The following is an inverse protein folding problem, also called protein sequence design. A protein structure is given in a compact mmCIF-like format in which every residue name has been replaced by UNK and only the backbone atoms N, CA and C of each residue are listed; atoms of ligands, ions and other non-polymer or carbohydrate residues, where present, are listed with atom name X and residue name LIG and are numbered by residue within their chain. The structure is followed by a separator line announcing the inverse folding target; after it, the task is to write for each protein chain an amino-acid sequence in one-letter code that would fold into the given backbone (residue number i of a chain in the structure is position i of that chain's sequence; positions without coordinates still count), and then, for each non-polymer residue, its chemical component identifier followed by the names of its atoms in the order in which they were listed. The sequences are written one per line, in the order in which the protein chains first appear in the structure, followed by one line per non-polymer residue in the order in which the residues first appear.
data_IF_581318114576
#
_entry.id   IF_581318114576
#
_cell.length_a   1.000
_cell.length_b   1.000
_cell.length_c   1.000
_cell.angle_alpha   90.00
_cell.angle_beta   90.00
_cell.angle_gamma   90.00
#
_symmetry.space_group_name_H-M   'P 1'
#
loop_
_entity.id
_entity.type
_entity.pdbx_description
1 polymer ?
#
# COMPACT_ATOMS: atom_id res chain seq x y z
N UNK A 1 -3.24 -0.40 -7.47
CA UNK A 1 -3.79 0.45 -8.28
C UNK A 1 -5.60 0.30 -7.68
N UNK A 2 -5.83 1.08 -7.12
CA UNK A 2 -7.47 1.11 -7.26
C UNK A 2 -8.11 0.92 -8.07
N UNK A 3 -8.36 1.38 -9.18
CA UNK A 3 -9.22 2.02 -9.73
C UNK A 3 -8.68 2.46 -11.37
N UNK A 4 -9.55 1.98 -12.43
CA UNK A 4 -9.17 1.76 -14.16
C UNK A 4 -8.95 3.35 -14.27
N UNK A 5 -7.96 3.24 -14.85
CA UNK A 5 -7.17 4.77 -15.19
C UNK A 5 -6.38 5.54 -14.39
N UNK A 6 -6.48 4.54 -12.82
CA UNK A 6 -4.97 4.94 -12.01
C UNK A 6 -3.62 5.00 -12.55
N UNK A 7 -3.04 6.19 -12.67
CA UNK A 7 -1.51 6.50 -13.10
C UNK A 7 -0.43 6.67 -11.78
N UNK A 8 0.61 6.08 -11.69
CA UNK A 8 1.65 5.84 -10.63
C UNK A 8 2.57 6.13 -11.98
N UNK A 9 3.45 7.47 -11.49
CA UNK A 9 4.90 7.44 -12.72
C UNK A 9 5.66 7.76 -11.57
N UNK A 10 6.96 6.79 -11.43
CA UNK A 10 7.77 6.50 -10.22
C UNK A 10 9.10 6.94 -11.19
N UNK A 11 9.69 7.62 -10.82
CA UNK A 11 11.16 8.17 -11.46
C UNK A 11 12.02 8.22 -10.36
N UNK A 12 13.00 6.93 -9.46
CA UNK A 12 14.16 7.11 -9.34
C UNK A 12 15.14 7.13 -9.55
N UNK A 13 15.78 8.14 -8.57
CA UNK A 13 17.20 8.39 -9.11
C UNK A 13 18.16 8.14 -8.47
N UNK A 14 19.26 7.78 -8.16
CA UNK A 14 20.62 7.60 -7.23
C UNK A 14 21.61 8.48 -8.01
N UNK A 15 21.87 9.51 -7.31
CA UNK A 15 23.29 9.87 -7.95
C UNK A 15 24.47 9.72 -6.55
N UNK A 16 25.64 9.11 -7.27
CA UNK A 16 26.82 8.63 -6.28
C UNK A 16 27.78 9.77 -6.85
N UNK A 17 27.84 9.82 -5.82
CA UNK A 17 29.84 11.37 -5.70
C UNK A 17 30.63 10.75 -5.67
N UNK A 18 31.30 9.35 -5.02
CA UNK A 18 32.03 8.55 -4.51
C UNK A 18 32.23 7.43 -4.88
N UNK A 19 33.61 7.49 -5.02
CA UNK A 19 34.23 6.01 -5.33
C UNK A 19 34.57 4.53 -5.32
N UNK A 20 34.13 4.56 -3.69
CA UNK A 20 33.84 3.51 -3.08
C UNK A 20 32.80 2.98 -2.75
N UNK A 21 31.91 1.86 -3.52
CA UNK A 21 30.65 1.75 -2.67
C UNK A 21 30.41 0.13 -3.27
N UNK A 22 30.27 -0.49 -1.99
CA UNK A 22 30.48 -1.98 -1.95
C UNK A 22 28.63 -2.53 -2.85
N UNK A 23 27.91 -1.43 -2.91
CA UNK A 23 26.50 -1.98 -3.53
C UNK A 23 25.68 -0.43 -3.50
N UNK A 24 24.75 -0.24 -3.94
CA UNK A 24 23.63 0.59 -4.24
C UNK A 24 22.26 -0.49 -4.99
N UNK A 25 21.31 -0.37 -4.43
CA UNK A 25 20.21 -0.74 -5.08
C UNK A 25 18.52 0.55 -5.04
N UNK A 26 18.14 0.35 -6.05
CA UNK A 26 16.78 1.13 -5.91
C UNK A 26 15.27 0.08 -6.14
N UNK A 27 14.28 -0.37 -5.95
CA UNK A 27 13.47 -0.90 -6.12
C UNK A 27 12.16 -0.04 -6.25
N UNK A 28 11.00 -0.12 -7.63
CA UNK A 28 9.92 0.70 -7.15
C UNK A 28 8.90 -0.47 -8.03
N UNK A 29 8.08 -0.59 -7.38
CA UNK A 29 6.95 -1.72 -7.67
C UNK A 29 5.46 -0.56 -7.80
N UNK A 30 5.11 -1.04 -8.92
CA UNK A 30 3.68 -0.29 -9.05
C UNK A 30 2.61 -1.95 -9.63
N UNK A 31 1.56 -2.05 -8.43
CA UNK A 31 0.84 -2.99 -8.63
C UNK A 31 -0.93 -3.10 -8.96
N UNK A 32 -1.71 -3.64 -9.53
CA UNK A 32 -2.56 -4.15 -9.01
C UNK A 32 -3.14 -4.56 -7.59
N UNK A 33 -4.64 -4.76 -7.30
CA UNK A 33 -4.60 -5.82 -6.54
C UNK A 33 -4.35 -7.37 -6.84
N UNK A 34 -4.01 -8.03 -5.94
CA UNK A 34 -3.46 -9.65 -5.93
C UNK A 34 -4.75 -10.17 -6.15
N UNK A 35 -5.08 -10.89 -7.23
CA UNK A 35 -6.63 -11.47 -7.83
C UNK A 35 -6.98 -12.87 -7.05
N UNK A 36 -6.12 -13.42 -6.50
CA UNK A 36 -5.95 -14.76 -6.03
C UNK A 36 -5.49 -14.42 -4.38
N UNK A 37 -5.52 -13.15 -3.58
CA UNK A 37 -5.78 -12.50 -2.15
C UNK A 37 -6.87 -12.44 -2.24
N UNK A 38 -7.69 -11.28 -3.40
CA UNK A 38 -8.98 -11.10 -3.35
C UNK A 38 -9.91 -11.94 -3.29
N UNK A 39 -9.74 -13.58 -4.12
CA UNK A 39 -10.55 -14.51 -4.23
C UNK A 39 -10.36 -15.27 -2.99
N UNK A 40 -9.50 -15.56 -2.04
CA UNK A 40 -8.90 -16.30 -1.01
C UNK A 40 -10.16 -15.23 0.46
N UNK A 41 -10.06 -14.02 0.17
CA UNK A 41 -10.79 -13.66 1.06
C UNK A 41 -12.24 -13.70 0.96
N UNK A 42 -12.62 -14.03 -0.46
CA UNK A 42 -14.26 -13.89 -0.86
C UNK A 42 -14.31 -15.15 -0.48
N UNK A 43 -13.74 -16.36 -0.65
CA UNK A 43 -13.94 -17.73 -0.03
C UNK A 43 -14.28 -17.77 1.20
N UNK A 44 -13.82 -16.57 2.15
CA UNK A 44 -14.49 -17.23 3.38
C UNK A 44 -15.68 -16.32 3.24
N UNK A 45 -16.58 -15.39 2.74
CA UNK A 45 -17.38 -14.75 3.03
C UNK A 45 -17.57 -13.39 2.83
N UNK A 46 -16.29 -12.75 3.21
CA UNK A 46 -15.89 -11.74 2.97
C UNK A 46 -16.47 -10.78 1.96
N UNK A 47 -17.06 -9.37 1.44
CA UNK A 47 -17.33 -8.76 0.38
C UNK A 47 -16.33 -8.31 -0.08
N UNK A 48 -16.63 -7.94 -1.55
CA UNK A 48 -15.75 -7.78 -2.31
C UNK A 48 -15.29 -6.59 -2.28
N UNK A 49 -15.85 -5.53 -1.40
CA UNK A 49 -15.43 -3.95 -1.06
C UNK A 49 -14.55 -4.40 0.27
N UNK A 50 -14.96 -5.04 1.80
CA UNK A 50 -14.09 -5.04 2.37
C UNK A 50 -12.70 -6.14 2.20
N UNK A 51 -12.96 -6.62 1.38
CA UNK A 51 -11.74 -7.63 1.14
C UNK A 51 -10.66 -6.71 0.51
N UNK A 52 -11.31 -5.39 -0.57
CA UNK A 52 -10.17 -4.69 -0.99
C UNK A 52 -9.63 -3.64 0.15
N UNK A 53 -10.66 -3.51 0.73
CA UNK A 53 -9.66 -2.32 1.86
C UNK A 53 -9.15 -3.51 3.19
N UNK A 54 -9.39 -4.77 3.30
CA UNK A 54 -8.47 -5.21 4.09
C UNK A 54 -7.23 -5.56 3.39
N UNK A 55 -6.92 -5.52 2.13
CA UNK A 55 -5.33 -5.88 1.32
C UNK A 55 -4.81 -4.39 1.88
N UNK A 56 -5.66 -3.71 1.51
CA UNK A 56 -5.15 -1.83 1.33
C UNK A 56 -4.83 -1.34 3.04
N UNK A 57 -5.28 -2.14 4.00
CA UNK A 57 -4.88 -2.15 5.33
C UNK A 57 -4.01 -3.09 5.68
N UNK A 58 -3.69 -4.04 5.50
CA UNK A 58 -2.58 -4.90 5.70
C UNK A 58 -1.14 -4.18 5.05
N UNK A 59 -1.26 -3.87 3.52
CA UNK A 59 -0.22 -2.88 2.90
C UNK A 59 -0.36 -1.84 3.86
N UNK A 60 -0.54 -0.64 4.24
CA UNK A 60 -0.06 -0.15 5.01
C UNK A 60 0.04 0.10 6.63
N UNK A 61 -0.29 -1.40 7.38
CA UNK A 61 -0.13 -1.74 8.60
C UNK A 61 1.54 -1.99 9.06
N UNK A 62 1.98 -2.40 7.14
CA UNK A 62 3.50 -2.87 7.86
C UNK A 62 4.45 -1.11 8.25
N UNK A 63 4.02 -0.15 7.54
CA UNK A 63 4.75 0.80 8.17
C UNK A 63 4.29 1.64 8.97
N UNK A 64 3.01 1.41 9.77
CA UNK A 64 2.22 2.34 10.45
C UNK A 64 2.89 1.93 11.50
N UNK A 65 2.62 0.28 11.87
CA UNK A 65 2.96 -0.03 12.58
C UNK A 65 4.36 -0.01 13.73
N UNK A 66 5.10 0.66 12.87
CA UNK A 66 6.63 1.81 13.32
C UNK A 66 6.44 2.84 13.46
N UNK A 67 5.48 2.94 13.92
CA UNK A 67 5.25 4.57 14.94
C UNK A 67 4.99 4.14 15.81
N UNK A 68 5.59 4.75 16.75
CA UNK A 68 5.87 4.71 18.26
C UNK A 68 4.34 5.18 19.04
N UNK A 69 3.76 6.09 18.92
CA UNK A 69 2.45 6.94 18.83
C UNK A 69 0.98 6.16 18.87
N UNK A 70 0.71 5.39 19.42
CA UNK A 70 -0.65 4.83 18.92
C UNK A 70 -1.65 5.76 18.92
N UNK A 71 -1.86 7.23 19.00
CA UNK A 71 -2.78 8.25 19.01
C UNK A 71 -2.41 8.60 17.23
N UNK A 72 -1.18 8.51 16.77
CA UNK A 72 -0.41 8.84 15.58
C UNK A 72 -1.31 7.65 14.75
N UNK A 73 -0.80 6.13 14.99
CA UNK A 73 -1.24 5.53 14.21
C UNK A 73 -2.73 5.18 14.29
N UNK A 74 -3.44 5.03 14.87
CA UNK A 74 -5.05 5.48 14.90
C UNK A 74 -5.65 6.34 14.02
N UNK A 75 -4.90 7.63 14.04
CA UNK A 75 -5.65 8.84 13.34
C UNK A 75 -5.07 8.59 11.35
N UNK A 76 -3.42 7.69 11.78
CA UNK A 76 -3.72 7.35 10.44
C UNK A 76 -4.52 6.31 9.38
N UNK A 77 -4.70 5.85 10.51
CA UNK A 77 -5.62 4.10 9.75
C UNK A 77 -6.93 4.90 9.39
N UNK A 78 -7.64 5.47 10.47
CA UNK A 78 -8.72 6.29 9.96
C UNK A 78 -9.00 6.93 8.93
N UNK A 79 -8.05 7.70 8.74
CA UNK A 79 -7.51 9.03 7.23
C UNK A 79 -7.32 7.56 6.44
N UNK A 80 -6.66 6.75 6.20
CA UNK A 80 -6.79 5.54 5.32
C UNK A 80 -7.80 5.12 4.74
N UNK A 81 -8.91 4.48 5.92
CA UNK A 81 -10.57 4.44 5.70
C UNK A 81 -11.65 5.41 5.21
N UNK A 82 -11.03 6.35 5.77
CA UNK A 82 -12.17 7.68 5.11
C UNK A 82 -11.76 7.66 3.51
N UNK A 83 -10.41 7.92 2.99
CA UNK A 83 -9.96 8.24 1.60
C UNK A 83 -10.30 6.67 0.90
N UNK A 84 -10.82 5.40 1.28
CA UNK A 84 -11.16 4.40 0.19
C UNK A 84 -12.45 4.84 0.18
N UNK A 85 -13.24 4.64 1.45
CA UNK A 85 -14.50 5.32 0.76
C UNK A 85 -14.78 6.19 0.09
N UNK A 86 -13.92 7.19 0.21
CA UNK A 86 -14.23 8.50 -1.45
C UNK A 86 -13.83 7.50 -2.31
N UNK A 87 -13.07 6.70 -2.50
CA UNK A 87 -12.53 5.88 -3.86
C UNK A 87 -13.45 4.84 -4.19
N UNK A 88 -14.26 4.58 -3.64
CA UNK A 88 -15.54 3.56 -3.81
C UNK A 88 -14.71 2.12 -3.57
N UNK A 89 -14.24 1.90 -3.07
CA UNK A 89 -13.74 0.88 -2.70
C UNK A 89 -14.01 0.44 -1.06
#
# INVERSE_FOLDING_TARGET
MLTDGARADSVPNLEIETGEIVGAGHASTTGRFDDEQLFYLMSRGISVEDARRLVVRGFFAEIITEIADSEIQDRLMQRIDDELVKAGA
#
